data_IF_428400594061
#
_entry.id   IF_428400594061
#
_cell.length_a   1.000
_cell.length_b   1.000
_cell.length_c   1.000
_cell.angle_alpha   90.00
_cell.angle_beta   90.00
_cell.angle_gamma   90.00
#
_symmetry.space_group_name_H-M   'P 1'
#
loop_
_entity.id
_entity.type
_entity.pdbx_description
1 polymer ?
#
# COMPACT_ATOMS: atom_id res chain seq x y z
N UNK A 1 -10.16 -14.68 -26.03
CA UNK A 1 -10.62 -13.43 -26.63
C UNK A 1 -11.24 -13.05 -28.01
N UNK A 2 -10.67 -14.21 -29.33
CA UNK A 2 -11.61 -14.03 -30.38
C UNK A 2 -12.69 -14.86 -30.16
N UNK A 3 -13.05 -15.82 -29.59
CA UNK A 3 -14.67 -16.43 -29.75
C UNK A 3 -15.29 -15.92 -28.70
N UNK A 4 -14.89 -15.21 -27.79
CA UNK A 4 -16.00 -14.41 -26.77
C UNK A 4 -16.56 -13.34 -27.90
N UNK A 5 -15.87 -12.71 -28.68
CA UNK A 5 -15.95 -11.29 -29.72
C UNK A 5 -16.58 -11.99 -30.80
N UNK A 6 -16.19 -13.15 -31.28
CA UNK A 6 -17.32 -13.68 -32.28
C UNK A 6 -18.71 -14.23 -31.58
N UNK A 7 -18.49 -14.38 -30.15
CA UNK A 7 -20.26 -15.41 -29.65
C UNK A 7 -20.66 -14.02 -29.63
N UNK A 8 -20.43 -12.23 -29.23
CA UNK A 8 -21.10 -11.08 -28.91
C UNK A 8 -21.26 -11.02 -30.61
N UNK A 9 -20.66 -11.15 -31.54
CA UNK A 9 -20.28 -10.86 -32.98
C UNK A 9 -21.98 -11.33 -33.36
N UNK A 10 -21.99 -12.98 -33.14
CA UNK A 10 -22.69 -13.96 -33.98
C UNK A 10 -24.03 -13.96 -32.87
N UNK A 11 -23.99 -13.64 -31.59
CA UNK A 11 -25.12 -13.07 -30.90
C UNK A 11 -26.38 -11.63 -31.37
N UNK A 12 -25.26 -11.05 -31.88
CA UNK A 12 -25.93 -9.73 -32.06
C UNK A 12 -26.85 -9.56 -33.77
N UNK A 13 -25.99 -10.43 -34.37
CA UNK A 13 -26.44 -11.12 -35.60
C UNK A 13 -27.57 -11.71 -36.34
N UNK A 14 -27.71 -12.63 -35.12
CA UNK A 14 -28.68 -13.47 -35.28
C UNK A 14 -29.84 -13.12 -34.77
N UNK A 15 -29.90 -12.16 -33.44
CA UNK A 15 -31.07 -12.01 -32.80
C UNK A 15 -31.13 -10.67 -32.63
N UNK A 16 -31.16 -9.86 -33.84
CA UNK A 16 -31.21 -8.11 -33.74
C UNK A 16 -32.41 -7.70 -32.93
N UNK A 17 -33.39 -8.75 -32.85
CA UNK A 17 -34.95 -8.50 -32.49
C UNK A 17 -34.96 -8.52 -30.55
N UNK A 18 -33.75 -8.51 -30.10
CA UNK A 18 -33.62 -9.40 -28.92
C UNK A 18 -32.41 -8.58 -28.16
N UNK A 19 -31.52 -8.11 -28.63
CA UNK A 19 -30.81 -7.71 -28.36
C UNK A 19 -30.61 -5.71 -28.64
N UNK A 20 -30.75 -5.18 -27.86
CA UNK A 20 -30.79 -3.32 -28.11
C UNK A 20 -29.31 -3.52 -28.11
N UNK A 21 -28.63 -2.38 -28.38
CA UNK A 21 -27.65 -1.77 -28.32
C UNK A 21 -27.31 -1.16 -26.93
N UNK A 22 -26.17 -1.79 -25.89
CA UNK A 22 -26.18 -0.83 -24.89
C UNK A 22 -25.58 0.50 -24.63
N UNK A 23 -26.52 1.38 -24.43
CA UNK A 23 -26.05 2.75 -23.99
C UNK A 23 -24.47 2.95 -23.66
N UNK A 24 -23.98 3.85 -24.61
CA UNK A 24 -22.61 4.22 -24.45
C UNK A 24 -22.22 4.05 -22.81
N UNK A 25 -23.16 4.69 -22.04
CA UNK A 25 -23.11 5.31 -20.33
C UNK A 25 -22.84 4.03 -19.62
N UNK A 26 -23.75 3.00 -19.76
CA UNK A 26 -23.66 1.46 -19.23
C UNK A 26 -22.05 0.33 -19.85
N UNK A 27 -21.93 0.87 -21.15
CA UNK A 27 -20.63 0.06 -21.25
C UNK A 27 -19.52 0.74 -20.51
N UNK A 28 -19.47 2.14 -20.46
CA UNK A 28 -18.39 2.32 -19.76
C UNK A 28 -18.50 2.03 -18.38
N UNK A 29 -19.71 2.04 -17.45
CA UNK A 29 -19.50 1.75 -16.49
C UNK A 29 -19.12 0.28 -16.48
N UNK A 30 -19.66 -0.79 -17.41
CA UNK A 30 -19.26 -2.44 -16.86
C UNK A 30 -17.76 -2.07 -17.33
N UNK A 31 -17.05 -1.92 -18.14
CA UNK A 31 -15.74 -1.43 -18.28
C UNK A 31 -14.73 -0.96 -16.77
N UNK A 32 -14.98 0.10 -16.73
CA UNK A 32 -14.93 0.44 -14.91
C UNK A 32 -14.75 -0.42 -14.12
N UNK A 33 -16.22 -1.19 -14.08
CA UNK A 33 -16.51 -2.40 -12.80
C UNK A 33 -15.20 -3.23 -12.79
N UNK A 34 -15.42 -3.64 -14.88
CA UNK A 34 -14.30 -5.17 -14.55
C UNK A 34 -12.73 -4.51 -15.16
N UNK A 35 -12.42 -3.17 -15.05
CA UNK A 35 -11.11 -2.80 -14.59
C UNK A 35 -10.53 -2.56 -13.79
N UNK A 36 -12.02 -1.83 -12.44
CA UNK A 36 -11.48 -2.01 -10.73
C UNK A 36 -10.91 -3.76 -10.43
N UNK A 37 -11.99 -4.60 -10.82
CA UNK A 37 -12.04 -6.11 -10.35
C UNK A 37 -10.71 -6.38 -10.61
N UNK A 38 -9.73 -5.88 -11.77
CA UNK A 38 -8.56 -6.64 -11.83
C UNK A 38 -7.52 -5.84 -11.26
N UNK A 39 -7.57 -4.39 -11.42
CA UNK A 39 -6.81 -3.63 -10.41
C UNK A 39 -7.03 -4.09 -9.17
N UNK A 40 -8.34 -4.42 -8.29
CA UNK A 40 -8.51 -4.60 -6.53
C UNK A 40 -7.85 -6.31 -6.56
N UNK A 41 -7.82 -7.24 -7.50
CA UNK A 41 -7.39 -8.01 -7.90
C UNK A 41 -5.99 -8.11 -7.57
N UNK A 42 -5.20 -7.53 -8.80
CA UNK A 42 -3.83 -7.18 -8.90
C UNK A 42 -3.12 -6.56 -7.50
N UNK A 43 -3.35 -5.76 -6.75
CA UNK A 43 -3.51 -5.14 -5.31
C UNK A 43 -3.70 -6.07 -4.31
N UNK A 44 -4.21 -6.92 -4.47
CA UNK A 44 -4.93 -7.76 -3.14
C UNK A 44 -4.24 -9.10 -2.79
N UNK A 45 -4.28 -9.54 -4.11
CA UNK A 45 -4.04 -11.25 -3.83
C UNK A 45 -2.64 -11.41 -3.49
N UNK A 46 -1.59 -10.59 -4.03
CA UNK A 46 0.14 -11.00 -3.55
C UNK A 46 0.58 -9.85 -2.25
N UNK A 47 -0.40 -9.32 -1.69
CA UNK A 47 -0.26 -8.89 -0.02
C UNK A 47 -0.72 -10.11 0.80
N UNK A 48 -1.93 -10.26 0.44
CA UNK A 48 -2.89 -11.29 1.52
C UNK A 48 -1.61 -12.28 1.21
N UNK A 49 -1.53 -13.18 0.27
CA UNK A 49 -0.52 -14.28 0.28
C UNK A 49 1.05 -14.03 1.35
N UNK A 50 1.50 -13.02 0.59
CA UNK A 50 2.57 -13.03 1.10
C UNK A 50 2.61 -12.61 3.13
N UNK A 51 1.64 -11.77 3.31
CA UNK A 51 1.04 -11.90 4.95
C UNK A 51 0.83 -13.08 5.46
N UNK A 52 0.10 -13.64 4.39
CA UNK A 52 -0.14 -14.99 5.57
C UNK A 52 0.63 -16.43 5.66
N UNK A 53 1.51 -16.15 4.52
CA UNK A 53 2.67 -16.91 4.50
C UNK A 53 3.47 -16.65 5.70
N UNK A 54 4.04 -15.05 5.21
CA UNK A 54 4.96 -14.37 6.58
C UNK A 54 4.39 -14.82 7.73
N UNK A 55 3.01 -14.42 7.78
CA UNK A 55 2.63 -14.58 9.75
C UNK A 55 2.64 -15.91 9.85
N UNK A 56 1.85 -17.07 9.29
CA UNK A 56 2.55 -18.70 9.84
C UNK A 56 4.40 -18.63 9.70
N UNK A 57 5.50 -18.40 8.66
CA UNK A 57 6.79 -18.89 9.24
C UNK A 57 7.38 -17.67 10.38
N UNK A 58 6.41 -16.62 9.87
CA UNK A 58 7.39 -15.87 11.86
C UNK A 58 6.62 -16.33 12.85
N UNK A 59 5.52 -16.68 12.66
CA UNK A 59 4.80 -17.47 14.09
C UNK A 59 5.60 -18.43 14.60
N UNK A 60 6.06 -19.57 13.34
CA UNK A 60 6.56 -20.56 14.00
C UNK A 60 8.29 -20.87 13.76
N UNK A 61 8.90 -19.63 13.55
CA UNK A 61 10.23 -19.36 13.42
C UNK A 61 10.75 -18.60 14.88
N UNK A 62 9.71 -17.49 15.39
CA UNK A 62 10.29 -16.77 16.66
C UNK A 62 9.35 -16.82 17.48
N UNK A 63 8.39 -18.05 17.93
CA UNK A 63 7.14 -18.23 18.35
C UNK A 63 6.19 -17.22 19.04
N UNK A 64 5.84 -16.60 18.14
CA UNK A 64 4.84 -15.13 18.23
C UNK A 64 4.07 -15.13 18.05
N UNK A 65 2.77 -15.08 19.45
CA UNK A 65 1.22 -14.90 19.16
C UNK A 65 0.82 -14.42 17.61
N UNK A 66 -0.43 -15.14 17.61
CA UNK A 66 -0.89 -15.09 15.96
C UNK A 66 -1.57 -13.49 15.35
N UNK A 67 -1.53 -12.82 16.28
CA UNK A 67 -2.06 -11.02 16.27
C UNK A 67 -0.09 -10.70 15.85
N UNK A 68 0.86 -10.60 16.63
CA UNK A 68 2.23 -10.20 16.30
C UNK A 68 2.23 -10.83 15.22
N UNK A 69 2.60 -11.75 14.72
CA UNK A 69 2.69 -12.46 13.82
C UNK A 69 2.35 -11.48 12.04
N UNK A 70 0.65 -11.78 12.52
CA UNK A 70 0.20 -10.88 11.42
C UNK A 70 0.76 -9.66 11.15
N UNK A 71 0.56 -9.16 12.38
CA UNK A 71 1.22 -7.09 12.65
C UNK A 71 2.75 -7.10 11.78
N UNK A 72 3.35 -8.31 12.12
CA UNK A 72 4.92 -8.02 11.60
C UNK A 72 4.52 -8.24 9.61
N UNK A 73 3.81 -9.34 9.47
CA UNK A 73 3.27 -9.54 8.13
C UNK A 73 2.66 -8.34 7.12
N UNK A 74 1.82 -7.93 7.73
CA UNK A 74 1.09 -7.19 6.97
C UNK A 74 2.24 -5.61 6.70
N UNK A 75 2.52 -5.50 7.89
CA UNK A 75 3.57 -4.34 7.99
C UNK A 75 4.75 -4.46 6.74
N UNK A 76 5.42 -5.58 6.64
CA UNK A 76 6.59 -6.27 5.54
C UNK A 76 5.73 -6.06 4.51
N UNK A 77 4.51 -6.73 4.86
CA UNK A 77 3.89 -7.07 2.94
C UNK A 77 3.33 -5.88 2.05
N UNK A 78 3.09 -4.93 3.21
CA UNK A 78 2.63 -3.63 2.42
C UNK A 78 4.39 -3.25 1.81
N UNK A 79 3.43 -2.71 0.15
CA UNK A 79 4.39 -1.88 -0.92
C UNK A 79 4.98 -0.72 -0.78
N UNK A 80 5.61 0.12 -0.76
CA UNK A 80 6.03 1.55 -0.50
C UNK A 80 5.84 2.23 -1.92
N UNK A 81 4.62 3.11 -2.04
CA UNK A 81 4.54 4.15 -2.89
C UNK A 81 5.57 4.76 -3.51
N UNK A 82 6.40 5.38 -2.44
CA UNK A 82 8.07 6.14 -2.71
C UNK A 82 8.74 5.74 -3.35
N UNK A 83 9.00 4.40 -3.67
CA UNK A 83 9.72 3.88 -4.49
C UNK A 83 9.09 3.29 -5.52
N UNK A 84 8.07 2.78 -5.87
CA UNK A 84 6.93 2.27 -6.96
C UNK A 84 5.98 3.12 -7.74
N UNK A 85 5.73 4.43 -7.31
CA UNK A 85 5.19 5.35 -8.16
C UNK A 85 6.06 6.10 -8.97
N UNK A 86 6.92 6.72 -8.53
CA UNK A 86 8.10 7.48 -9.36
C UNK A 86 8.63 6.65 -10.32
N UNK A 87 8.40 5.53 -9.97
CA UNK A 87 9.11 4.72 -11.06
C UNK A 87 7.61 4.17 -12.31
N UNK A 88 6.56 3.94 -12.32
CA UNK A 88 5.36 4.05 -12.66
C UNK A 88 5.11 5.27 -13.33
N UNK A 89 5.26 6.71 -12.69
CA UNK A 89 5.38 8.05 -13.71
C UNK A 89 6.04 7.88 -14.73
N UNK A 90 7.46 7.67 -14.52
CA UNK A 90 8.08 7.79 -15.41
C UNK A 90 8.39 6.64 -16.81
N UNK A 91 7.36 5.35 -16.53
CA UNK A 91 7.17 4.54 -17.29
C UNK A 91 6.50 4.93 -18.42
N UNK A 92 5.14 5.91 -17.62
CA UNK A 92 4.38 6.35 -18.62
C UNK A 92 5.16 7.73 -19.37
N UNK A 93 5.85 8.61 -18.53
CA UNK A 93 6.66 9.64 -19.85
C UNK A 93 7.36 9.00 -20.75
N UNK A 94 8.20 7.72 -20.64
CA UNK A 94 8.53 7.12 -21.16
C UNK A 94 7.89 6.14 -22.77
N UNK A 95 6.70 7.16 -22.88
CA UNK A 95 6.23 6.40 -24.28
C UNK A 95 5.10 4.96 -23.56
N UNK A 96 4.80 4.44 -22.77
CA UNK A 96 4.21 3.73 -21.86
C UNK A 96 2.65 4.52 -21.55
N UNK A 97 2.26 5.37 -22.13
CA UNK A 97 1.27 6.06 -22.19
C UNK A 97 -0.20 5.44 -22.49
N UNK A 98 0.06 4.87 -23.37
CA UNK A 98 -0.57 4.15 -24.73
C UNK A 98 -0.93 2.75 -23.71
N UNK A 99 -0.32 2.08 -23.24
CA UNK A 99 -0.12 0.85 -22.16
C UNK A 99 -1.16 1.03 -20.90
N UNK A 100 -1.99 -0.26 -20.57
CA UNK A 100 -3.26 -0.38 -19.61
C UNK A 100 -2.08 0.18 -18.16
N UNK A 101 -0.83 -0.77 -18.23
CA UNK A 101 -0.24 -1.06 -17.59
C UNK A 101 0.02 -0.46 -16.50
N UNK A 102 0.48 0.66 -16.27
CA UNK A 102 0.98 1.72 -15.53
C UNK A 102 0.26 2.18 -14.57
N UNK A 103 -1.26 2.87 -15.10
CA UNK A 103 -2.37 2.91 -14.82
C UNK A 103 -3.09 2.29 -13.39
N UNK A 104 -3.13 0.86 -14.49
CA UNK A 104 -3.31 -0.39 -13.41
C UNK A 104 -2.98 -0.68 -12.58
N UNK A 105 -1.42 -0.03 -12.14
CA UNK A 105 -0.43 -0.44 -11.65
C UNK A 105 -0.72 0.49 -10.14
N UNK A 106 -0.75 1.61 -10.95
CA UNK A 106 -1.14 2.96 -9.72
C UNK A 106 -2.10 3.02 -8.68
N UNK A 107 -3.16 2.58 -9.44
CA UNK A 107 -4.33 1.93 -8.92
C UNK A 107 -4.22 0.52 -7.79
N UNK A 108 -3.58 -0.50 -8.72
CA UNK A 108 -2.77 -1.64 -7.81
C UNK A 108 -2.13 -0.92 -6.35
N UNK A 109 -1.41 -0.38 -6.52
CA UNK A 109 -0.43 0.24 -5.43
C UNK A 109 -1.68 0.98 -4.34
N UNK A 110 -2.57 1.76 -4.37
CA UNK A 110 -3.40 2.28 -3.64
C UNK A 110 -3.78 1.14 -2.88
N UNK A 111 -4.84 0.28 -3.56
CA UNK A 111 -5.11 -1.15 -2.32
C UNK A 111 -3.92 -1.70 -1.98
N UNK A 112 -3.07 -1.62 -2.51
CA UNK A 112 -1.91 -2.74 -1.69
C UNK A 112 -1.62 -2.18 -0.20
N UNK A 113 -1.01 -0.75 -0.39
CA UNK A 113 -0.96 0.45 0.70
C UNK A 113 -2.33 0.55 1.82
N UNK A 114 -3.42 0.50 1.46
CA UNK A 114 -4.64 0.09 2.13
C UNK A 114 -4.47 -0.87 3.36
N UNK A 115 -4.95 -1.97 2.41
CA UNK A 115 -4.50 -3.28 2.72
C UNK A 115 -3.80 -3.50 3.92
N UNK A 116 -2.25 -3.44 3.63
CA UNK A 116 -1.50 -3.64 4.50
C UNK A 116 -0.77 -2.93 5.49
N UNK A 117 -1.46 -1.20 5.68
CA UNK A 117 -1.53 -0.42 6.78
C UNK A 117 -2.48 -0.58 7.85
N UNK A 118 -3.95 -0.59 7.40
CA UNK A 118 -5.11 -1.25 7.82
C UNK A 118 -4.80 -2.23 8.43
N UNK A 119 -4.47 -3.59 7.64
CA UNK A 119 -4.02 -4.99 8.52
C UNK A 119 -3.63 -4.88 9.48
N UNK A 120 -2.14 -4.45 9.17
CA UNK A 120 -0.70 -3.98 9.77
C UNK A 120 -1.87 -3.32 11.46
N UNK A 121 -2.48 -1.98 11.25
CA UNK A 121 -3.42 -1.40 12.29
C UNK A 121 -4.39 -2.51 13.36
N UNK A 122 -4.93 -3.19 12.30
CA UNK A 122 -6.59 -4.09 13.08
C UNK A 122 -5.36 -5.42 14.10
N UNK A 123 -4.11 -5.37 13.49
CA UNK A 123 -3.48 -6.58 13.97
C UNK A 123 -2.80 -6.52 15.27
N UNK A 124 -2.21 -5.02 15.36
CA UNK A 124 -1.59 -4.20 16.31
C UNK A 124 -2.88 -4.10 17.49
N UNK A 125 -3.38 -3.46 17.17
CA UNK A 125 -4.92 -3.17 18.19
C UNK A 125 -5.68 -4.45 18.50
N UNK A 126 -5.36 -5.72 18.10
CA UNK A 126 -5.69 -6.77 18.71
C UNK A 126 -4.40 -7.51 19.63
N UNK A 127 -3.37 -6.59 19.53
CA UNK A 127 -2.50 -7.41 20.07
C UNK A 127 -2.73 -6.81 21.72
N UNK A 128 -2.99 -5.85 21.84
CA UNK A 128 -3.24 -4.49 23.24
C UNK A 128 -5.09 -4.57 23.54
N UNK A 129 -5.63 -5.22 22.64
CA UNK A 129 -6.96 -5.85 23.28
C UNK A 129 -8.03 -4.67 23.43
N UNK A 130 -9.10 -4.44 24.12
CA UNK A 130 -9.88 -3.27 24.56
C UNK A 130 -9.45 -2.95 25.96
N UNK A 131 -8.15 -2.61 25.85
CA UNK A 131 -7.40 -2.69 27.84
C UNK A 131 -7.86 -0.80 28.23
N UNK A 132 -9.13 -0.48 27.62
CA UNK A 132 -9.76 0.52 28.79
C UNK A 132 -11.11 0.16 28.85
N UNK A 133 -11.45 -0.91 29.04
CA UNK A 133 -12.93 -1.47 28.79
C UNK A 133 -13.32 -2.59 29.47
N UNK A 134 -12.14 -3.56 29.81
CA UNK A 134 -12.26 -4.81 30.41
C UNK A 134 -13.00 -6.06 29.87
N UNK A 135 -13.41 -5.66 28.74
CA UNK A 135 -14.29 -7.02 27.90
C UNK A 135 -13.57 -7.59 27.77
N UNK A 136 -13.89 -9.18 27.84
CA UNK A 136 -13.47 -10.32 27.72
C UNK A 136 -12.41 -10.65 26.32
N UNK A 137 -11.64 -11.55 25.95
CA UNK A 137 -10.79 -11.42 24.58
C UNK A 137 -11.53 -12.08 23.40
N UNK A 138 -12.42 -11.56 22.41
CA UNK A 138 -12.76 -12.25 21.65
C UNK A 138 -14.12 -10.73 20.47
N UNK A 139 -13.09 -10.48 19.85
CA UNK A 139 -12.96 -10.65 18.72
C UNK A 139 -12.22 -9.89 17.84
N UNK A 140 -10.70 -10.12 17.04
CA UNK A 140 -10.08 -9.65 16.02
C UNK A 140 -11.13 -8.93 15.03
N UNK A 141 -11.77 -9.90 14.50
CA UNK A 141 -13.01 -9.54 13.53
C UNK A 141 -13.88 -8.64 13.38
N UNK A 142 -14.31 -8.15 14.90
CA UNK A 142 -14.95 -6.94 15.31
C UNK A 142 -14.67 -5.71 15.19
N UNK A 143 -13.11 -5.60 15.65
CA UNK A 143 -12.33 -4.66 15.71
C UNK A 143 -11.93 -4.45 14.49
N UNK A 144 -11.51 -5.06 13.43
CA UNK A 144 -11.51 -5.01 12.01
C UNK A 144 -12.46 -4.64 11.20
N UNK A 145 -13.53 -4.89 11.39
CA UNK A 145 -15.13 -4.34 11.05
C UNK A 145 -15.05 -2.98 11.58
N UNK A 146 -14.82 -2.96 12.90
CA UNK A 146 -14.92 -1.11 13.27
C UNK A 146 -14.13 -0.29 12.90
N UNK A 147 -12.87 -0.40 12.88
CA UNK A 147 -11.78 0.05 12.79
C UNK A 147 -12.19 0.34 10.80
N UNK A 148 -12.32 -0.21 10.03
CA UNK A 148 -12.87 -0.17 8.51
C UNK A 148 -14.11 0.40 8.63
N UNK A 149 -14.95 0.34 9.41
CA UNK A 149 -16.28 0.83 9.50
C UNK A 149 -16.14 2.26 9.81
N UNK A 150 -15.43 2.84 10.95
CA UNK A 150 -15.06 3.94 11.05
C UNK A 150 -14.24 4.72 10.03
N UNK A 151 -13.01 4.17 9.22
CA UNK A 151 -12.60 4.91 8.34
C UNK A 151 -13.42 5.13 7.45
N UNK A 152 -14.04 4.49 7.16
CA UNK A 152 -15.00 4.68 5.74
C UNK A 152 -16.22 5.56 6.05
N UNK A 153 -17.00 5.43 7.48
CA UNK A 153 -17.32 7.16 7.75
C UNK A 153 -16.56 8.33 7.61
N UNK A 154 -15.74 8.14 8.05
CA UNK A 154 -14.72 9.46 8.90
C UNK A 154 -14.38 9.77 7.29
N UNK A 155 -13.69 8.85 6.36
CA UNK A 155 -13.77 9.58 5.03
C UNK A 155 -14.61 9.71 4.30
N UNK A 156 -15.70 9.30 4.26
CA UNK A 156 -16.56 9.55 3.58
C UNK A 156 -17.08 11.18 3.93
N UNK A 157 -17.37 12.01 4.95
CA UNK A 157 -17.50 12.61 5.44
C UNK A 157 -16.60 13.66 5.44
N UNK A 158 -14.58 13.15 5.59
CA UNK A 158 -14.21 14.02 4.78
C UNK A 158 -14.07 14.24 3.33
N UNK A 159 -14.36 13.55 2.75
CA UNK A 159 -14.36 13.64 1.24
C UNK A 159 -16.23 14.16 0.38
N UNK A 160 -16.80 14.21 1.23
CA UNK A 160 -17.76 15.23 1.44
C UNK A 160 -17.53 16.85 1.36
N UNK A 161 -16.92 16.96 2.40
CA UNK A 161 -15.92 18.36 2.61
C UNK A 161 -15.18 18.86 1.45
N UNK A 162 -14.33 17.84 1.02
CA UNK A 162 -13.58 18.05 -0.18
C UNK A 162 -14.51 18.24 -1.49
N UNK A 163 -15.45 17.24 -2.20
CA UNK A 163 -16.30 17.75 -2.76
C UNK A 163 -16.81 18.77 -2.74
N UNK A 164 -17.59 19.18 -1.66
CA UNK A 164 -18.00 20.36 -1.45
C UNK A 164 -17.33 21.86 -1.75
N UNK A 165 -16.19 22.11 -1.68
CA UNK A 165 -15.06 22.68 -1.62
C UNK A 165 -14.89 22.85 -3.51
N UNK A 166 -14.88 21.78 -4.34
CA UNK A 166 -14.69 21.98 -5.51
C UNK A 166 -16.28 22.31 -6.23
N UNK A 167 -17.20 22.10 -5.85
CA UNK A 167 -17.95 22.38 -6.38
C UNK A 167 -18.65 24.01 -5.69
N UNK A 168 -18.67 24.38 -4.65
CA UNK A 168 -18.54 26.11 -4.25
C UNK A 168 -17.24 26.65 -5.04
N UNK A 169 -16.19 26.11 -5.85
CA UNK A 169 -15.01 26.77 -6.49
C UNK A 169 -14.26 27.47 -5.25
N UNK A 170 -13.94 26.81 -4.46
CA UNK A 170 -13.22 27.55 -3.24
C UNK A 170 -11.56 27.68 -3.91
N UNK A 171 -10.76 28.28 -4.13
CA UNK A 171 -9.53 27.95 -4.75
C UNK A 171 -8.82 26.54 -3.75
N UNK A 172 -8.14 26.35 -4.76
CA UNK A 172 -6.89 25.21 -4.76
C UNK A 172 -6.18 25.39 -3.50
N UNK A 173 -5.58 26.84 -3.75
CA UNK A 173 -4.64 27.35 -2.72
C UNK A 173 -5.27 27.21 -1.27
N UNK A 174 -6.19 26.85 -0.64
CA UNK A 174 -7.22 27.18 0.58
C UNK A 174 -7.62 25.83 0.62
N UNK A 175 -8.40 25.11 -0.52
CA UNK A 175 -9.00 23.62 -0.48
C UNK A 175 -7.81 22.66 0.45
N UNK A 176 -6.90 22.61 -0.20
CA UNK A 176 -5.48 21.40 -0.15
C UNK A 176 -5.26 21.52 0.67
N UNK A 177 -3.96 22.74 1.68
CA UNK A 177 -4.11 23.16 2.82
C UNK A 177 -5.28 22.48 3.72
N UNK A 178 -6.19 22.70 3.46
CA UNK A 178 -7.68 22.65 4.76
C UNK A 178 -7.52 20.71 4.70
N UNK A 179 -7.87 20.01 3.49
CA UNK A 179 -8.30 18.78 2.92
C UNK A 179 -7.43 18.22 4.00
N UNK A 180 -5.75 18.38 3.87
CA UNK A 180 -4.53 18.10 4.39
C UNK A 180 -4.98 18.42 5.96
N UNK A 181 -4.89 19.16 6.73
CA UNK A 181 -5.25 19.50 8.00
C UNK A 181 -6.03 19.03 8.59
N UNK A 182 -7.02 18.55 7.99
CA UNK A 182 -8.36 17.62 8.12
C UNK A 182 -8.06 16.27 8.73
N UNK A 183 -7.13 16.14 7.68
CA UNK A 183 -6.99 14.47 7.53
C UNK A 183 -6.12 13.82 8.33
N UNK A 184 -5.01 15.17 8.45
CA UNK A 184 -3.96 15.08 9.55
C UNK A 184 -4.92 14.59 11.09
N UNK A 185 -5.41 15.59 11.32
CA UNK A 185 -6.19 15.74 12.73
C UNK A 185 -7.17 14.44 13.05
N UNK A 186 -7.83 14.29 12.03
CA UNK A 186 -8.76 12.83 11.85
C UNK A 186 -7.56 11.56 12.45
N UNK A 187 -6.30 11.69 11.47
CA UNK A 187 -5.59 10.56 11.63
C UNK A 187 -5.04 10.59 13.32
N UNK A 188 -4.50 11.78 13.69
CA UNK A 188 -4.26 12.01 15.07
C UNK A 188 -5.07 11.56 15.77
N UNK A 189 -7.02 11.43 15.51
CA UNK A 189 -7.96 11.40 16.42
C UNK A 189 -7.96 10.09 16.57
N UNK A 190 -7.70 9.17 15.38
CA UNK A 190 -7.83 7.87 15.15
C UNK A 190 -7.25 7.36 16.08
N UNK A 191 -5.71 7.48 15.73
CA UNK A 191 -4.82 6.46 16.65
C UNK A 191 -4.51 6.86 17.44
N UNK A 192 -4.68 8.23 18.72
CA UNK A 192 -5.06 8.17 20.48
C UNK A 192 -5.94 7.24 20.56
N UNK A 193 -6.98 7.04 19.86
CA UNK A 193 -8.21 6.17 20.15
C UNK A 193 -7.94 4.97 19.79
N UNK A 194 -6.62 4.70 19.73
CA UNK A 194 -6.30 2.97 19.03
C UNK A 194 -7.31 2.46 17.50
N UNK A 195 -7.35 3.32 17.20
CA UNK A 195 -8.19 2.89 15.87
C UNK A 195 -7.35 3.22 14.39
N UNK A 196 -6.29 2.53 14.65
CA UNK A 196 -4.92 2.94 13.71
C UNK A 196 -5.67 2.22 12.20
N UNK A 197 -6.28 1.74 12.14
CA UNK A 197 -6.47 1.11 11.12
C UNK A 197 -8.03 2.13 10.41
N UNK A 198 -8.24 2.53 10.93
CA UNK A 198 -9.42 3.75 10.34
C UNK A 198 -8.79 4.68 10.24
N UNK A 199 -7.56 5.11 10.90
CA UNK A 199 -6.93 6.41 10.49
C UNK A 199 -6.13 6.51 9.30
N UNK A 200 -5.51 5.28 8.42
CA UNK A 200 -5.32 4.99 7.36
C UNK A 200 -6.35 4.75 6.08
N UNK A 201 -7.53 4.33 6.38
CA UNK A 201 -8.75 4.53 5.91
C UNK A 201 -9.59 5.48 5.23
N UNK A 202 -9.66 6.23 6.16
CA UNK A 202 -10.42 7.60 6.10
C UNK A 202 -9.44 8.81 5.29
N UNK A 203 -8.04 8.49 5.50
CA UNK A 203 -7.18 9.70 4.57
C UNK A 203 -7.20 8.89 2.87
N UNK A 204 -7.07 7.75 2.60
CA UNK A 204 -7.25 7.12 1.49
C UNK A 204 -8.53 7.41 0.70
N UNK A 205 -9.60 7.12 1.51
CA UNK A 205 -10.74 7.66 1.02
C UNK A 205 -11.33 8.98 1.08
N UNK A 206 -10.56 10.08 1.68
CA UNK A 206 -11.00 11.71 1.11
C UNK A 206 -9.89 11.83 0.33
N UNK A 207 -8.44 11.42 -0.14
CA UNK A 207 -7.76 11.85 -0.84
C UNK A 207 -8.20 11.29 -2.23
N UNK A 208 -9.21 9.98 -2.27
CA UNK A 208 -9.41 9.49 -3.63
C UNK A 208 -11.04 10.22 -3.76
N UNK A 209 -11.65 10.46 -2.99
CA UNK A 209 -12.29 11.96 -3.35
C UNK A 209 -12.58 13.14 -4.12
N UNK A 210 -11.01 13.76 -3.35
CA UNK A 210 -9.99 14.65 -4.11
C UNK A 210 -9.91 14.47 -5.64
N UNK A 211 -9.26 13.20 -5.62
CA UNK A 211 -8.95 12.81 -7.04
C UNK A 211 -9.80 12.66 -8.03
N UNK A 212 -11.15 12.31 -7.22
CA UNK A 212 -12.30 12.28 -8.46
C UNK A 212 -13.26 12.80 -8.56
N UNK A 213 -13.36 14.14 -7.64
CA UNK A 213 -14.61 15.01 -7.61
C UNK A 213 -13.59 16.42 -8.07
N UNK A 214 -12.28 17.09 -7.88
CA UNK A 214 -11.77 17.73 -8.14
C UNK A 214 -11.39 18.62 -9.88
N UNK A 215 -11.23 19.41 -10.63
CA UNK A 215 -11.16 19.62 -11.72
C UNK A 215 -9.69 19.14 -11.95
N UNK A 216 -8.40 18.42 -12.61
CA UNK A 216 -7.97 17.59 -13.14
C UNK A 216 -6.46 19.06 -12.74
N UNK A 217 -6.26 20.14 -13.02
CA UNK A 217 -5.36 21.36 -12.74
C UNK A 217 -5.38 21.65 -11.45
N UNK A 218 -6.57 21.26 -10.55
CA UNK A 218 -6.42 21.45 -9.26
C UNK A 218 -5.85 20.42 -8.59
N UNK A 219 -5.91 19.33 -8.86
CA UNK A 219 -5.43 17.69 -8.61
C UNK A 219 -4.10 17.76 -8.61
N UNK A 220 -3.74 18.42 -9.89
CA UNK A 220 -2.27 18.11 -10.57
C UNK A 220 -1.61 19.75 -9.65
N UNK A 221 -1.94 20.65 -9.06
CA UNK A 221 -1.69 21.86 -7.91
C UNK A 221 -1.76 21.43 -6.84
N UNK A 222 -2.69 20.34 -6.04
CA UNK A 222 -2.65 19.78 -5.02
C UNK A 222 -1.56 18.49 -4.96
N UNK A 223 -1.28 17.82 -5.60
CA UNK A 223 -0.38 16.81 -5.91
C UNK A 223 1.35 17.64 -5.58
N UNK A 224 1.64 18.24 -6.60
CA UNK A 224 3.12 19.40 -6.69
C UNK A 224 2.76 20.07 -5.55
N UNK A 225 2.22 20.81 -4.54
CA UNK A 225 2.16 21.04 -3.29
C UNK A 225 2.48 20.11 -2.12
N UNK A 226 1.81 18.82 -2.06
CA UNK A 226 1.87 17.73 -1.36
C UNK A 226 3.74 17.09 -1.27
N UNK A 227 3.57 17.30 -2.52
CA UNK A 227 5.28 16.54 -2.78
C UNK A 227 6.62 17.14 -2.82
N UNK A 228 6.37 19.02 -2.87
CA UNK A 228 6.95 19.59 -2.41
C UNK A 228 6.99 19.43 -0.78
N UNK A 229 6.20 19.32 -0.20
CA UNK A 229 5.84 19.39 1.30
C UNK A 229 6.64 18.05 1.87
N UNK A 230 6.58 16.87 0.95
CA UNK A 230 6.89 15.61 1.36
C UNK A 230 8.42 16.09 1.12
N UNK A 231 8.84 16.52 -0.01
CA UNK A 231 10.44 16.65 -0.01
C UNK A 231 11.00 17.85 1.17
N UNK A 232 10.36 18.33 2.03
CA UNK A 232 10.79 19.13 2.77
C UNK A 232 10.81 18.11 4.26
N UNK A 233 9.71 17.09 4.56
CA UNK A 233 10.06 15.97 5.45
C UNK A 233 10.78 15.22 5.36
N UNK A 234 11.00 14.35 3.82
CA UNK A 234 12.22 13.47 4.04
C UNK A 234 13.13 13.48 4.36
N UNK A 235 14.17 14.57 4.14
CA UNK A 235 15.33 15.01 5.03
C UNK A 235 15.32 15.06 6.04
N UNK A 236 14.22 14.97 6.53
CA UNK A 236 14.57 14.85 8.37
C UNK A 236 13.81 13.12 9.00
N UNK A 237 13.01 13.19 8.29
CA UNK A 237 12.38 11.45 8.92
C UNK A 237 13.58 10.42 8.49
N UNK A 238 13.70 10.14 7.08
CA UNK A 238 14.95 9.34 6.92
C UNK A 238 16.42 8.83 8.26
N UNK A 239 16.39 10.15 8.38
CA UNK A 239 17.47 10.02 9.23
C UNK A 239 17.39 9.71 10.48
N UNK A 240 16.28 10.01 11.30
CA UNK A 240 15.70 9.76 12.43
C UNK A 240 15.44 8.47 12.52
N UNK A 241 14.74 7.86 11.66
CA UNK A 241 14.26 6.10 11.58
C UNK A 241 15.59 5.82 11.40
N UNK A 242 17.00 5.75 10.72
CA UNK A 242 17.90 5.85 10.84
C UNK A 242 18.88 5.60 12.13
N UNK A 243 18.82 6.68 12.88
CA UNK A 243 19.23 6.93 14.42
C UNK A 243 18.50 6.07 15.07
N UNK A 244 16.85 5.27 14.76
CA UNK A 244 16.54 4.44 16.60
C UNK A 244 17.05 3.87 16.21
N UNK A 245 17.77 3.07 14.84
CA UNK A 245 18.25 1.50 14.58
C UNK A 245 19.38 1.76 15.46
N UNK A 246 19.85 0.61 16.11
CA UNK A 246 20.66 -0.08 17.34
C UNK A 246 20.93 -1.56 17.06
N UNK A 247 21.62 -2.19 16.34
CA UNK A 247 21.84 -3.44 15.79
C UNK A 247 22.52 -4.15 17.16
N UNK A 248 22.93 -3.07 18.23
CA UNK A 248 23.74 -3.48 19.51
C UNK A 248 22.96 -4.24 20.29
N UNK A 249 21.59 -3.74 20.25
CA UNK A 249 20.29 -4.60 21.29
C UNK A 249 20.03 -5.90 20.63
N UNK A 250 20.28 -6.12 19.40
CA UNK A 250 19.74 -7.09 18.84
C UNK A 250 20.57 -8.69 19.02
N UNK A 251 20.46 -9.68 19.06
CA UNK A 251 21.35 -11.04 18.65
C UNK A 251 21.31 -11.34 17.57
N UNK A 252 22.80 -11.61 16.84
CA UNK A 252 23.30 -11.56 15.64
C UNK A 252 22.54 -13.06 15.27
N UNK A 253 22.26 -14.25 15.87
CA UNK A 253 21.20 -14.91 15.23
C UNK A 253 19.49 -14.68 15.35
N UNK A 254 19.18 -13.73 15.46
CA UNK A 254 17.51 -13.26 15.69
C UNK A 254 17.82 -12.38 14.16
N UNK A 255 18.56 -11.41 13.97
CA UNK A 255 19.00 -10.47 12.86
C UNK A 255 19.16 -11.24 11.54
N UNK A 256 19.99 -12.67 11.71
CA UNK A 256 19.87 -13.38 10.35
C UNK A 256 18.88 -13.94 9.93
N UNK A 257 18.13 -14.64 11.15
CA UNK A 257 16.79 -15.37 11.09
C UNK A 257 15.86 -14.62 10.45
N UNK A 258 15.27 -13.15 10.77
CA UNK A 258 14.76 -11.99 10.32
C UNK A 258 15.39 -12.02 8.75
N UNK A 259 16.47 -11.55 8.56
CA UNK A 259 16.82 -11.63 6.90
C UNK A 259 16.32 -12.49 6.49
N UNK A 260 16.78 -13.90 6.41
CA UNK A 260 16.56 -15.24 5.81
C UNK A 260 14.93 -15.11 5.70
N UNK A 261 13.63 -14.65 7.22
CA UNK A 261 12.93 -15.03 6.30
C UNK A 261 12.29 -13.85 6.03
N UNK A 262 12.33 -12.68 5.80
CA UNK A 262 12.33 -11.69 5.39
C UNK A 262 12.59 -11.86 3.22
N UNK A 263 13.66 -12.22 2.91
CA UNK A 263 14.34 -12.51 2.01
C UNK A 263 13.56 -13.85 1.01
N UNK A 264 12.65 -15.10 1.61
CA UNK A 264 11.79 -15.71 1.67
C UNK A 264 10.54 -15.03 1.30
N UNK A 265 9.51 -14.23 2.29
CA UNK A 265 8.81 -13.30 2.46
C UNK A 265 8.29 -12.66 0.88
N UNK A 266 10.11 -11.94 0.37
CA UNK A 266 9.88 -11.14 -1.33
C UNK A 266 9.75 -12.06 -2.24
N UNK A 267 10.13 -13.70 -2.35
CA UNK A 267 10.35 -14.35 -2.93
C UNK A 267 8.68 -14.80 -3.86
N UNK A 268 7.50 -15.05 -1.97
CA UNK A 268 6.40 -15.39 -2.01
C UNK A 268 5.70 -14.27 -2.70
N UNK A 269 5.96 -13.01 -2.34
CA UNK A 269 5.36 -12.09 -3.06
C UNK A 269 5.64 -11.79 -4.49
N UNK A 270 7.01 -12.39 -5.31
CA UNK A 270 7.10 -12.11 -6.52
C UNK A 270 6.34 -12.89 -7.11
N UNK A 271 5.95 -13.96 -6.76
CA UNK A 271 5.39 -15.41 -7.22
C UNK A 271 4.36 -14.78 -7.51
N UNK A 272 3.28 -14.18 -6.08
CA UNK A 272 1.99 -14.05 -6.09
C UNK A 272 1.56 -13.22 -7.24
N UNK A 273 2.71 -11.93 -7.12
CA UNK A 273 2.58 -10.81 -7.99
C UNK A 273 2.55 -11.50 -9.63
N UNK A 274 3.41 -12.01 -9.79
CA UNK A 274 3.53 -12.32 -11.29
C UNK A 274 2.19 -13.43 -11.60
N UNK A 275 2.02 -14.64 -10.75
CA UNK A 275 0.70 -15.03 -11.23
C UNK A 275 -0.77 -14.29 -11.08
N UNK A 276 -0.83 -12.92 -10.19
CA UNK A 276 -1.67 -12.26 -10.33
C UNK A 276 -1.68 -11.23 -11.86
N UNK A 277 -0.57 -11.01 -12.50
CA UNK A 277 -0.17 -10.38 -13.83
C UNK A 277 -0.57 -11.44 -14.64
N UNK A 278 -0.12 -12.27 -14.94
CA UNK A 278 -0.57 -13.29 -15.40
C UNK A 278 -2.25 -13.75 -15.86
N UNK A 279 -2.81 -13.64 -14.41
CA UNK A 279 -4.79 -13.70 -14.30
C UNK A 279 -5.21 -12.12 -14.81
N UNK A 280 -4.12 -11.03 -15.00
CA UNK A 280 -4.98 -9.97 -15.37
C UNK A 280 -4.46 -10.01 -17.70
N UNK A 281 -3.96 -11.09 -17.93
CA UNK A 281 -3.69 -11.46 -19.23
C UNK A 281 -2.69 -10.12 -19.61
N UNK A 282 -1.67 -10.24 -18.85
CA UNK A 282 -0.15 -9.70 -19.00
C UNK A 282 0.38 -10.21 -19.41
N UNK A 283 1.19 -9.70 -20.65
CA UNK A 283 2.41 -10.67 -21.36
C UNK A 283 3.64 -11.03 -20.30
N UNK A 284 4.44 -12.23 -20.47
CA UNK A 284 4.88 -13.09 -19.20
C UNK A 284 6.16 -12.05 -18.87
N UNK A 285 6.76 -11.05 -19.81
CA UNK A 285 8.00 -10.16 -20.11
C UNK A 285 7.40 -9.41 -18.97
N UNK A 286 5.88 -8.09 -19.13
CA UNK A 286 5.33 -7.66 -18.15
C UNK A 286 5.21 -7.91 -17.22
N UNK A 287 4.61 -9.17 -16.85
CA UNK A 287 4.34 -9.73 -15.74
C UNK A 287 5.52 -10.13 -14.72
N UNK A 288 6.56 -10.64 -15.10
CA UNK A 288 8.05 -10.51 -14.56
C UNK A 288 8.25 -9.15 -14.39
N UNK A 289 8.27 -8.48 -15.07
CA UNK A 289 9.02 -7.14 -14.60
C UNK A 289 8.23 -6.24 -13.41
N UNK A 290 6.75 -6.70 -13.25
CA UNK A 290 5.83 -6.03 -12.37
C UNK A 290 6.45 -6.71 -11.10
N UNK A 291 6.26 -8.16 -11.07
CA UNK A 291 6.70 -8.92 -10.07
C UNK A 291 7.86 -8.61 -9.07
N UNK A 292 8.88 -7.85 -9.88
CA UNK A 292 10.05 -7.48 -9.03
C UNK A 292 9.71 -5.69 -8.61
N UNK A 293 9.36 -5.31 -9.62
CA UNK A 293 8.79 -3.49 -8.90
C UNK A 293 8.09 -4.07 -7.52
N UNK A 294 7.01 -4.72 -7.85
CA UNK A 294 6.09 -5.02 -6.80
C UNK A 294 6.65 -5.37 -5.02
N UNK A 295 8.03 -5.61 -5.36
CA UNK A 295 8.58 -6.12 -4.24
C UNK A 295 9.11 -4.49 -3.47
N UNK A 296 8.75 -3.55 -4.19
CA UNK A 296 9.70 -2.37 -3.10
C UNK A 296 8.88 -2.27 -1.78
N UNK A 297 10.27 -2.09 -0.84
CA UNK A 297 10.10 -2.15 0.56
C UNK A 297 11.15 -0.69 1.15
N UNK A 298 9.98 0.34 1.55
CA UNK A 298 10.95 1.47 2.32
C UNK A 298 9.98 2.19 2.94
N UNK A 299 9.55 3.25 3.03
CA UNK A 299 9.25 4.14 3.63
C UNK A 299 8.07 4.05 4.54
N UNK A 300 7.04 3.02 4.02
CA UNK A 300 5.98 2.23 4.81
C UNK A 300 6.38 1.66 6.36
N UNK A 301 7.54 0.81 5.91
CA UNK A 301 8.57 0.02 6.94
C UNK A 301 8.81 1.01 7.76
N UNK A 302 9.40 1.89 7.49
CA UNK A 302 10.48 2.94 7.93
C UNK A 302 9.05 3.57 8.93
N UNK A 303 8.06 3.81 8.50
CA UNK A 303 7.09 4.58 9.51
C UNK A 303 6.33 3.64 10.56
N UNK A 304 6.09 2.18 9.69
CA UNK A 304 5.43 0.97 11.35
C UNK A 304 6.32 0.45 11.97
N UNK A 305 8.01 0.62 12.13
CA UNK A 305 9.01 -0.09 12.79
C UNK A 305 8.75 0.62 14.17
N UNK A 306 8.42 1.70 14.68
CA UNK A 306 8.06 2.13 15.89
C UNK A 306 7.25 1.74 16.35
N UNK A 307 6.14 2.04 15.90
CA UNK A 307 4.82 1.75 16.00
C UNK A 307 4.44 0.42 17.19
N UNK A 308 5.12 -0.24 16.87
CA UNK A 308 4.79 -1.53 17.92
C UNK A 308 5.31 -1.47 19.07
N UNK A 309 6.55 -0.60 19.29
CA UNK A 309 7.80 -0.53 20.09
C UNK A 309 6.99 1.26 21.22
N UNK A 310 6.66 1.51 20.94
CA UNK A 310 5.70 2.53 21.34
C UNK A 310 4.35 2.14 22.02
N UNK A 311 3.71 1.51 21.40
CA UNK A 311 2.24 0.83 21.67
C UNK A 311 2.80 0.42 23.29
N UNK A 312 3.73 -0.51 23.37
CA UNK A 312 4.64 -1.05 24.57
C UNK A 312 4.67 -0.27 25.55
N UNK A 313 5.26 0.68 24.84
CA UNK A 313 6.06 2.05 25.94
C UNK A 313 4.79 2.69 26.54
N UNK A 314 3.43 3.17 26.02
CA UNK A 314 2.15 3.46 26.00
C UNK A 314 1.62 2.82 27.14
N UNK A 315 1.80 1.66 26.94
CA UNK A 315 0.91 0.60 28.05
C UNK A 315 1.93 0.15 28.99
N UNK A 316 2.94 0.52 29.36
CA UNK A 316 4.14 0.54 30.49
C UNK A 316 4.30 -1.22 30.74
N UNK A 317 4.19 -1.99 29.27
CA UNK A 317 4.30 -3.02 29.35
C UNK A 317 5.93 -3.56 29.00
N UNK A 318 7.04 -2.67 30.07
CA UNK A 318 8.41 -3.05 29.88
C UNK A 318 8.66 -4.28 31.09
N UNK A 319 9.52 -5.09 30.32
CA UNK A 319 9.97 -6.61 30.67
C UNK A 319 9.09 -7.63 30.50
N UNK A 320 7.86 -7.53 30.13
CA UNK A 320 6.54 -8.58 29.24
C UNK A 320 7.14 -9.11 28.01
N UNK A 321 7.06 -10.00 27.70
CA UNK A 321 7.20 -10.59 26.36
C UNK A 321 6.54 -9.73 25.54
N UNK A 322 5.74 -8.92 25.42
CA UNK A 322 5.01 -7.83 24.27
C UNK A 322 6.21 -7.36 23.93
N UNK A 323 6.86 -6.53 24.56
CA UNK A 323 8.29 -6.01 24.58
C UNK A 323 8.80 -6.83 23.39
N UNK A 324 9.63 -7.75 23.81
CA UNK A 324 10.65 -8.62 22.59
C UNK A 324 9.76 -9.15 21.43
N UNK A 325 8.46 -9.21 21.71
CA UNK A 325 7.65 -9.30 20.33
C UNK A 325 7.95 -7.93 19.50
N UNK A 326 7.96 -7.20 20.01
CA UNK A 326 7.75 -5.57 19.21
C UNK A 326 9.30 -5.26 18.75
N UNK A 327 10.15 -6.01 19.26
CA UNK A 327 11.47 -5.84 18.77
C UNK A 327 11.48 -6.42 17.68
N UNK A 328 11.33 -8.07 17.38
CA UNK A 328 11.32 -8.54 16.42
C UNK A 328 10.23 -8.42 15.52
N UNK A 329 9.03 -7.37 15.41
CA UNK A 329 8.17 -6.78 14.59
C UNK A 329 9.27 -5.38 13.78
N UNK A 330 10.06 -5.22 15.05
CA UNK A 330 10.65 -3.60 14.91
C UNK A 330 11.85 -4.00 13.48
N UNK A 331 12.64 -5.11 13.89
CA UNK A 331 14.01 -5.78 13.44
C UNK A 331 13.55 -6.31 11.97
N UNK A 332 12.13 -7.06 11.84
CA UNK A 332 11.63 -7.39 10.77
C UNK A 332 11.73 -6.53 10.10
N UNK A 333 10.87 -5.55 10.17
CA UNK A 333 10.71 -4.19 9.17
C UNK A 333 11.66 -3.32 8.54
N UNK A 334 13.00 -3.44 9.44
CA UNK A 334 14.23 -2.80 9.40
C UNK A 334 14.92 -3.66 8.19
N UNK A 335 14.77 -4.83 8.69
CA UNK A 335 15.59 -5.78 6.96
C UNK A 335 14.55 -5.73 6.33
N UNK A 336 13.78 -5.24 6.19
CA UNK A 336 12.42 -5.75 4.98
C UNK A 336 13.21 -4.09 4.21
N UNK A 337 13.50 -3.34 4.40
CA UNK A 337 14.12 -1.82 4.15
C UNK A 337 15.42 -2.20 3.36
N UNK A 338 16.19 -2.52 3.83
CA UNK A 338 17.65 -3.27 3.60
C UNK A 338 17.55 -4.23 2.67
N UNK A 339 16.87 -4.94 2.80
CA UNK A 339 16.75 -5.73 1.02
C UNK A 339 16.04 -5.49 0.50
N UNK A 340 14.74 -4.65 0.56
CA UNK A 340 14.41 -4.39 -0.47
C UNK A 340 14.19 -3.10 -0.98
N UNK A 341 15.05 -1.97 -0.80
CA UNK A 341 15.41 -0.83 -1.59
C UNK A 341 16.19 -1.33 -2.64
N UNK A 342 17.73 -1.94 -2.25
CA UNK A 342 18.73 -2.32 -3.16
C UNK A 342 18.09 -3.44 -4.18
N UNK A 343 17.10 -4.00 -3.73
CA UNK A 343 16.56 -5.51 -4.67
C UNK A 343 15.21 -4.65 -5.83
N UNK A 344 14.84 -3.55 -5.24
CA UNK A 344 13.94 -3.10 -6.26
C UNK A 344 14.77 -2.16 -7.11
N UNK A 345 16.03 -1.70 -6.96
CA UNK A 345 17.03 -1.02 -7.87
C UNK A 345 17.37 -1.48 -8.45
N UNK A 346 18.02 -2.52 -8.23
CA UNK A 346 19.00 -3.64 -8.92
C UNK A 346 17.85 -4.40 -10.36
N UNK A 347 16.65 -4.65 -9.73
CA UNK A 347 15.71 -4.87 -10.38
C UNK A 347 15.14 -4.40 -11.74
N UNK A 348 15.19 -3.13 -11.62
CA UNK A 348 14.96 -2.05 -12.21
C UNK A 348 16.19 -1.37 -13.35
N UNK A 349 17.24 -2.08 -12.45
CA UNK A 349 18.14 -1.36 -13.51
C UNK A 349 18.74 -2.37 -14.49
N UNK A 350 18.42 -4.04 -13.99
CA UNK A 350 18.51 -5.19 -15.10
C UNK A 350 17.61 -5.07 -16.02
N UNK A 351 16.23 -5.65 -15.57
CA UNK A 351 15.06 -5.81 -16.65
C UNK A 351 14.70 -4.40 -17.13
N UNK A 352 14.52 -3.12 -16.38
CA UNK A 352 14.15 -1.90 -17.09
C UNK A 352 15.08 -1.62 -18.82
N UNK A 353 16.08 -2.11 -18.85
CA UNK A 353 16.84 -1.59 -20.01
C UNK A 353 16.20 -1.82 -21.43
N UNK A 354 15.65 -3.22 -20.92
CA UNK A 354 14.94 -3.98 -22.35
C UNK A 354 14.12 -3.65 -22.44
N UNK A 355 13.21 -3.26 -21.36
CA UNK A 355 11.63 -2.67 -21.71
C UNK A 355 10.94 -1.53 -21.99
N UNK A 356 12.09 -0.83 -21.61
CA UNK A 356 12.11 0.80 -20.75
C UNK A 356 12.64 1.96 -21.53
N UNK A 357 14.02 1.59 -22.64
CA UNK A 357 15.02 2.39 -22.81
C UNK A 357 15.78 2.77 -22.13
N UNK A 358 16.48 3.81 -22.29
CA UNK A 358 18.50 3.91 -21.93
C UNK A 358 18.79 4.70 -21.08
N UNK A 359 17.63 6.32 -21.24
CA UNK A 359 17.70 6.81 -20.62
C UNK A 359 17.57 7.20 -18.98
N UNK A 360 16.28 6.26 -18.86
CA UNK A 360 15.70 6.08 -17.18
C UNK A 360 16.79 5.59 -16.17
N UNK A 361 17.65 4.64 -16.88
CA UNK A 361 18.56 3.32 -15.59
C UNK A 361 19.34 5.13 -14.94
N UNK A 362 19.81 5.66 -15.98
CA UNK A 362 20.26 6.90 -15.42
C UNK A 362 19.71 7.71 -14.15
N UNK A 363 18.77 7.70 -14.19
CA UNK A 363 17.68 8.60 -12.94
C UNK A 363 17.67 7.74 -12.17
N UNK A 364 17.37 6.47 -12.23
CA UNK A 364 17.08 5.52 -11.29
C UNK A 364 18.57 5.42 -10.10
N UNK A 365 19.24 5.74 -10.63
CA UNK A 365 20.55 5.44 -9.68
C UNK A 365 20.33 7.27 -9.20
N UNK A 366 19.95 7.54 -9.54
CA UNK A 366 19.91 9.17 -9.03
C UNK A 366 18.34 9.22 -7.63
N UNK A 367 16.89 8.09 -8.08
CA UNK A 367 16.24 8.31 -7.09
C UNK A 367 16.58 7.43 -6.23
N UNK A 368 17.69 6.48 -6.69
CA UNK A 368 17.75 5.39 -5.72
C UNK A 368 18.93 6.26 -4.56
N UNK A 369 19.87 6.71 -5.03
CA UNK A 369 20.94 7.80 -4.41
C UNK A 369 20.27 8.99 -3.58
N UNK A 370 19.12 9.44 -4.12
CA UNK A 370 18.24 9.97 -3.28
C UNK A 370 17.42 9.62 -1.82
N UNK A 371 16.73 8.02 -2.46
CA UNK A 371 16.04 7.43 -0.97
C UNK A 371 17.37 6.93 -0.32
N UNK A 372 17.93 6.15 -0.56
CA UNK A 372 19.06 5.43 -0.09
C UNK A 372 19.76 5.91 1.17
#
# INVERSE_FOLDING_TARGET
MLGMLLSGILVRNTLPSVIIELPHSWTAVIWTIALASVVSRAGTLPILTEASVLAYVSKSAFNLPTSWAFTLAFGVATISPGVVVPLLLKLMDNGWQKSRLPPMMLAGVGMDVLLGTSGFGISLASCFGHSHEGVEQESWIIRGIEEIGMGFLLGIILGFTAFAYSRLRISENISTPLVFICSCLTMFWCKTHGFTGAASCSTFLTWSAVGNSWIKTDVESADEKLKNLWKLFKYGLFPVIGATISFDKFSFTLLVRSLLIILFSVMVKMGAAYLTAQLADLSEEEAFFIAGIWTGKASIQATLCGVALEKVHEHHLHGKPEQQYAQIVFLCLVCSIIIGVPFASIWVGIFGKDQIGPDLVDTIQEVNKEEG
#
